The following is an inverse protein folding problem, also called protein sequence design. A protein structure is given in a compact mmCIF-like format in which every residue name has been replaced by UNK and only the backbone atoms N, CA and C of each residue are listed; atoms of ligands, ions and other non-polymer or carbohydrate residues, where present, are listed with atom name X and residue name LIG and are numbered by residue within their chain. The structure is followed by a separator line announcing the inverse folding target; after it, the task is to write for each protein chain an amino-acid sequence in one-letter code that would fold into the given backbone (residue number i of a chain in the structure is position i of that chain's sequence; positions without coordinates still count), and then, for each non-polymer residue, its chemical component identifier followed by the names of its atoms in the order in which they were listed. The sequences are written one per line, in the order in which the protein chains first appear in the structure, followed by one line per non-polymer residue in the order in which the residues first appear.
data_IF_082975525564
#
_entry.id   IF_082975525564
#
_cell.length_a   1.000
_cell.length_b   1.000
_cell.length_c   1.000
_cell.angle_alpha   90.00
_cell.angle_beta   90.00
_cell.angle_gamma   90.00
#
_symmetry.space_group_name_H-M   'P 1'
#
loop_
_entity.id
_entity.type
_entity.pdbx_description
1 polymer ?
#
# COMPACT_ATOMS: atom_id res chain seq x y z
N UNK A 1 -1.69 30.13 -13.34
CA UNK A 1 -2.89 29.54 -13.49
C UNK A 1 -2.16 28.56 -14.68
N UNK A 2 -1.58 26.92 -13.80
CA UNK A 2 -1.26 25.70 -14.49
C UNK A 2 -0.85 25.10 -13.88
N UNK A 3 -1.85 24.14 -13.48
CA UNK A 3 -1.67 23.09 -12.47
C UNK A 3 -0.88 22.09 -12.90
N UNK A 4 0.36 22.17 -12.21
CA UNK A 4 1.31 20.98 -12.61
C UNK A 4 0.70 20.02 -11.70
N UNK A 5 0.33 18.62 -12.03
CA UNK A 5 -0.06 17.21 -12.19
C UNK A 5 1.80 16.98 -11.27
N UNK A 6 1.88 16.58 -10.52
CA UNK A 6 2.69 15.76 -9.89
C UNK A 6 1.95 14.87 -9.72
N UNK A 7 2.25 13.01 -10.50
CA UNK A 7 1.85 12.40 -10.45
C UNK A 7 2.49 11.45 -9.52
N UNK A 8 2.08 12.13 -8.08
CA UNK A 8 1.94 11.29 -6.65
C UNK A 8 1.56 9.82 -6.85
N UNK A 9 2.31 9.00 -7.06
CA UNK A 9 1.16 7.43 -6.55
C UNK A 9 0.88 7.80 -5.05
N UNK A 10 -0.45 7.88 -5.10
CA UNK A 10 -1.42 7.85 -4.02
C UNK A 10 -0.96 7.06 -3.05
N UNK A 11 0.59 6.91 -1.88
CA UNK A 11 -0.57 7.29 -0.50
C UNK A 11 -1.49 8.26 -0.33
N UNK A 12 -2.25 8.42 -0.89
CA UNK A 12 -3.49 8.84 -0.40
C UNK A 12 -3.58 8.13 1.31
N UNK A 13 -3.31 9.16 2.36
CA UNK A 13 -3.95 8.87 3.05
C UNK A 13 -4.79 8.06 3.08
N UNK A 14 -5.21 6.56 3.71
CA UNK A 14 -6.12 5.95 4.04
C UNK A 14 -7.16 6.68 5.09
N UNK A 15 -7.73 8.13 3.77
CA UNK A 15 -9.19 8.12 4.95
C UNK A 15 -9.76 7.13 4.72
N UNK A 16 -9.80 7.16 6.31
CA UNK A 16 -10.68 5.95 7.04
C UNK A 16 -11.38 5.52 6.23
N UNK A 17 -10.44 4.03 5.65
CA UNK A 17 -11.55 3.64 4.38
C UNK A 17 -12.25 2.42 5.31
N UNK A 18 -13.38 3.02 6.15
CA UNK A 18 -14.27 2.18 7.10
C UNK A 18 -15.06 1.21 6.15
N UNK A 19 -15.17 0.20 6.83
CA UNK A 19 -16.36 -0.79 6.49
C UNK A 19 -18.10 -0.40 6.62
N UNK A 20 -18.35 0.31 5.59
CA UNK A 20 -19.97 0.42 6.07
C UNK A 20 -20.62 0.05 6.46
N UNK A 21 -20.40 -1.53 6.18
CA UNK A 21 -21.57 -2.89 6.65
C UNK A 21 -21.34 -2.51 8.38
N UNK A 22 -20.07 -2.16 9.06
CA UNK A 22 -20.42 -1.92 10.57
C UNK A 22 -21.72 -1.25 11.04
N UNK A 23 -22.20 -0.81 9.96
CA UNK A 23 -23.42 0.24 10.83
C UNK A 23 -24.57 0.01 10.67
N UNK A 24 -24.56 -1.13 9.34
CA UNK A 24 -25.79 -1.92 9.05
C UNK A 24 -26.65 -2.37 10.06
N UNK A 25 -28.29 -2.90 9.66
CA UNK A 25 -29.14 -3.56 10.53
C UNK A 25 -29.34 -4.87 9.52
N UNK A 26 -29.09 -5.90 10.06
CA UNK A 26 -28.12 -7.49 9.51
C UNK A 26 -29.89 -8.25 9.23
N UNK A 27 -30.55 -8.81 8.31
CA UNK A 27 -31.42 -10.08 8.17
C UNK A 27 -31.11 -10.82 7.40
N UNK A 28 -31.80 -11.93 7.91
CA UNK A 28 -31.31 -13.14 6.86
C UNK A 28 -32.56 -14.32 6.78
N UNK A 29 -32.53 -14.86 5.30
CA UNK A 29 -33.74 -15.93 5.32
C UNK A 29 -33.74 -17.02 6.69
N UNK A 30 -32.35 -17.31 7.10
CA UNK A 30 -32.50 -18.55 8.21
C UNK A 30 -31.02 -17.81 8.80
N UNK A 31 -30.96 -18.53 10.04
CA UNK A 31 -29.58 -18.63 10.95
C UNK A 31 -29.74 -20.23 11.83
N UNK A 32 -28.53 -20.58 11.71
CA UNK A 32 -28.09 -22.19 11.74
C UNK A 32 -27.78 -21.50 13.07
N UNK A 33 -28.36 -23.17 14.40
CA UNK A 33 -28.18 -22.65 16.00
C UNK A 33 -26.98 -22.48 16.64
N UNK A 34 -26.56 -21.42 17.02
CA UNK A 34 -25.29 -21.33 17.48
C UNK A 34 -24.40 -20.02 16.31
N UNK A 35 -24.70 -19.73 15.59
CA UNK A 35 -24.64 -18.76 14.20
C UNK A 35 -25.63 -17.22 14.57
N UNK A 36 -24.94 -16.03 13.76
CA UNK A 36 -25.57 -14.97 13.93
C UNK A 36 -25.49 -14.59 12.99
N UNK A 37 -26.40 -13.56 12.18
CA UNK A 37 -26.57 -12.92 10.90
C UNK A 37 -25.71 -11.87 11.29
N UNK A 38 -25.62 -10.81 12.19
CA UNK A 38 -24.71 -9.95 12.58
C UNK A 38 -23.37 -10.27 12.26
N UNK A 39 -23.17 -11.23 12.30
CA UNK A 39 -21.07 -12.04 12.04
C UNK A 39 -21.04 -11.26 10.75
N UNK A 40 -21.55 -11.58 9.87
CA UNK A 40 -21.18 -10.41 8.30
C UNK A 40 -21.16 -9.49 8.80
N UNK A 41 -20.75 -8.44 9.60
CA UNK A 41 -20.74 -7.11 9.34
C UNK A 41 -20.41 -6.50 10.83
N UNK A 42 -19.43 -7.38 11.81
CA UNK A 42 -18.98 -7.25 12.50
C UNK A 42 -17.29 -6.43 12.88
N UNK A 43 -16.79 -6.71 11.50
CA UNK A 43 -15.74 -5.93 11.32
C UNK A 43 -14.28 -7.62 11.86
N UNK A 44 -15.06 -8.65 11.65
CA UNK A 44 -14.17 -9.54 11.93
C UNK A 44 -14.06 -11.00 10.90
N UNK A 45 -13.47 -10.70 9.77
CA UNK A 45 -13.33 -12.10 9.03
C UNK A 45 -12.43 -13.30 9.26
N UNK A 46 -13.05 -13.86 10.48
CA UNK A 46 -12.43 -15.24 11.11
C UNK A 46 -13.90 -16.59 11.08
N UNK A 47 -13.05 -17.49 11.02
CA UNK A 47 -13.97 -19.21 10.77
C UNK A 47 -14.73 -18.74 12.18
N UNK A 48 -14.48 -18.05 13.17
CA UNK A 48 -15.24 -18.33 14.40
C UNK A 48 -16.56 -17.04 14.40
N UNK A 49 -16.22 -16.22 13.20
CA UNK A 49 -17.56 -15.39 13.24
C UNK A 49 -17.91 -15.62 12.32
N UNK A 50 -19.05 -16.11 12.16
CA UNK A 50 -19.58 -16.17 10.47
C UNK A 50 -21.22 -16.27 10.60
N UNK A 51 -21.78 -16.30 9.63
CA UNK A 51 -23.31 -16.32 9.11
C UNK A 51 -23.56 -17.65 8.83
N UNK A 52 -24.46 -18.55 8.95
CA UNK A 52 -24.39 -19.93 8.86
C UNK A 52 -25.77 -19.88 8.20
N UNK A 53 -26.08 -20.19 6.96
CA UNK A 53 -28.32 -20.75 6.89
C UNK A 53 -28.61 -21.83 7.56
N UNK A 54 -29.48 -21.58 7.94
CA UNK A 54 -30.20 -22.84 8.00
C UNK A 54 -30.12 -24.52 7.34
N UNK A 55 -29.61 -25.49 8.30
CA UNK A 55 -29.53 -26.99 7.17
C UNK A 55 -30.67 -27.13 5.99
N UNK A 56 -31.63 -26.45 6.30
CA UNK A 56 -33.62 -26.55 5.30
C UNK A 56 -33.57 -25.92 4.60
N UNK A 57 -32.63 -24.35 4.62
CA UNK A 57 -33.18 -23.69 3.63
C UNK A 57 -32.69 -23.84 2.49
N UNK A 58 -33.88 -23.44 1.29
CA UNK A 58 -33.70 -23.53 -0.01
C UNK A 58 -33.22 -22.38 -1.10
N UNK A 59 -33.24 -21.33 -0.39
CA UNK A 59 -33.03 -19.84 -0.47
C UNK A 59 -32.25 -18.94 0.29
N UNK A 60 -31.15 -19.33 0.35
CA UNK A 60 -30.12 -18.63 1.81
C UNK A 60 -30.26 -17.25 0.86
N UNK A 61 -30.85 -16.18 1.84
CA UNK A 61 -30.08 -14.87 1.72
C UNK A 61 -29.38 -14.44 3.04
N UNK A 62 -29.05 -12.73 2.97
CA UNK A 62 -28.17 -12.26 3.92
C UNK A 62 -28.52 -10.72 3.30
N UNK A 63 -29.21 -9.93 4.20
CA UNK A 63 -29.27 -8.48 3.95
C UNK A 63 -28.89 -7.45 4.92
N UNK A 64 -28.07 -7.01 4.43
CA UNK A 64 -27.93 -5.06 4.94
C UNK A 64 -28.62 -3.76 4.69
N UNK A 65 -29.54 -3.58 5.96
CA UNK A 65 -29.54 -2.08 5.75
C UNK A 65 -29.28 -0.78 6.31
N UNK A 66 -28.89 -0.33 5.31
CA UNK A 66 -27.71 0.72 5.87
C UNK A 66 -28.83 1.62 6.69
N UNK A 67 -27.89 2.89 8.29
CA UNK A 67 -28.86 3.60 8.78
C UNK A 67 -29.29 4.78 7.80
N UNK A 68 -28.60 5.21 6.66
CA UNK A 68 -28.82 6.40 5.59
C UNK A 68 -28.37 5.84 4.34
N UNK A 69 -28.77 6.33 2.90
CA UNK A 69 -28.60 6.06 2.15
C UNK A 69 -26.72 6.52 1.97
N UNK A 70 -26.24 5.70 1.30
CA UNK A 70 -24.51 5.55 0.95
C UNK A 70 -23.94 4.91 -0.23
N UNK A 71 -22.87 5.64 -0.35
CA UNK A 71 -22.57 5.13 -2.13
C UNK A 71 -21.54 4.06 -1.55
N UNK A 72 -21.53 3.24 -2.62
CA UNK A 72 -20.83 1.57 -2.78
C UNK A 72 -19.93 1.99 -3.85
N UNK A 73 -18.69 1.77 -4.00
CA UNK A 73 -17.74 1.62 -5.19
C UNK A 73 -17.33 -0.21 -5.27
N UNK A 74 -17.48 -0.75 -3.75
CA UNK A 74 -16.95 -2.02 -4.30
C UNK A 74 -17.14 -2.83 -2.52
N UNK A 75 -17.88 -4.10 -2.96
CA UNK A 75 -18.21 -5.20 -2.22
C UNK A 75 -17.28 -5.91 -2.10
N UNK A 76 -16.54 -6.68 -0.85
CA UNK A 76 -15.84 -7.99 -0.41
C UNK A 76 -16.69 -9.18 0.13
N UNK A 77 -16.81 -9.61 -0.19
CA UNK A 77 -17.69 -11.42 0.42
C UNK A 77 -16.43 -12.25 1.26
N UNK A 78 -16.37 -12.39 1.88
CA UNK A 78 -15.45 -13.64 2.65
C UNK A 78 -16.15 -14.37 3.14
N UNK A 79 -15.80 -15.42 2.18
CA UNK A 79 -16.23 -17.13 2.61
C UNK A 79 -15.65 -17.96 2.93
N UNK A 80 -16.30 -18.96 3.10
CA UNK A 80 -15.75 -20.43 3.26
C UNK A 80 -15.23 -20.60 4.74
N UNK A 81 -14.52 -21.61 4.96
CA UNK A 81 -14.49 -22.20 6.06
C UNK A 81 -13.33 -22.97 6.15
N UNK A 82 -12.31 -22.47 7.03
CA UNK A 82 -10.50 -23.18 6.68
C UNK A 82 -10.07 -23.20 5.71
N UNK A 83 -9.59 -24.22 5.12
CA UNK A 83 -9.12 -24.55 3.60
C UNK A 83 -10.14 -24.26 2.49
N UNK A 84 -11.59 -24.85 2.83
CA UNK A 84 -12.40 -25.15 2.20
C UNK A 84 -12.91 -23.89 1.36
N UNK A 85 -13.25 -24.31 0.30
CA UNK A 85 -13.85 -23.24 -0.72
C UNK A 85 -14.49 -22.28 -0.46
N UNK A 86 -14.60 -21.23 -0.80
CA UNK A 86 -16.16 -20.10 -0.48
C UNK A 86 -16.96 -20.29 -1.47
N UNK A 87 -18.23 -19.63 -1.46
CA UNK A 87 -18.97 -19.74 -1.92
C UNK A 87 -19.63 -20.36 -3.04
N UNK A 88 -19.99 -21.90 -3.74
CA UNK A 88 -20.25 -21.73 -5.33
C UNK A 88 -21.57 -21.07 -5.86
N UNK A 89 -21.03 -19.72 -5.69
CA UNK A 89 -22.32 -18.69 -6.35
C UNK A 89 -23.01 -17.81 -5.48
N UNK A 90 -23.50 -16.69 -5.69
CA UNK A 90 -24.16 -15.54 -5.27
C UNK A 90 -24.62 -14.43 -6.20
N UNK A 91 -25.81 -13.99 -6.13
CA UNK A 91 -26.22 -12.57 -6.98
C UNK A 91 -26.33 -11.56 -5.48
N UNK A 92 -25.75 -10.35 -5.66
CA UNK A 92 -25.72 -9.10 -5.16
C UNK A 92 -26.89 -8.45 -5.78
N UNK A 93 -27.92 -8.22 -4.87
CA UNK A 93 -28.91 -7.59 -5.24
C UNK A 93 -28.70 -5.92 -4.10
N UNK A 94 -29.16 -4.78 -5.26
CA UNK A 94 -29.09 -3.57 -4.25
C UNK A 94 -30.54 -2.57 -4.10
N UNK A 95 -30.58 -2.03 -3.45
CA UNK A 95 -31.82 -1.10 -3.20
C UNK A 95 -31.52 0.58 -3.72
N UNK A 96 -31.66 1.24 -4.97
CA UNK A 96 -31.51 2.61 -5.23
C UNK A 96 -32.30 3.53 -5.38
N UNK A 97 -32.84 4.59 -4.54
CA UNK A 97 -33.76 5.36 -4.90
C UNK A 97 -34.76 4.61 -4.67
N UNK A 98 -34.53 3.78 -3.55
CA UNK A 98 -36.04 2.87 -3.35
C UNK A 98 -36.05 2.08 -4.44
N UNK A 99 -35.37 2.11 -5.55
CA UNK A 99 -35.63 0.80 -6.33
C UNK A 99 -34.31 -0.37 -6.30
N UNK A 100 -34.85 -1.84 -6.77
CA UNK A 100 -34.36 -2.34 -6.93
C UNK A 100 -33.47 -2.32 -8.16
N UNK A 101 -32.01 -2.65 -7.75
CA UNK A 101 -31.02 -2.95 -8.88
C UNK A 101 -30.33 -3.89 -8.75
N UNK A 102 -29.25 -4.89 -9.91
CA UNK A 102 -29.07 -5.54 -10.23
C UNK A 102 -27.80 -5.93 -11.17
N UNK A 103 -26.98 -4.87 -10.19
CA UNK A 103 -25.56 -5.45 -11.15
C UNK A 103 -25.29 -6.55 -11.96
N UNK A 104 -24.64 -6.59 -13.65
CA UNK A 104 -24.10 -7.74 -13.81
C UNK A 104 -22.74 -8.19 -13.01
N UNK A 105 -22.14 -7.50 -12.66
CA UNK A 105 -20.69 -7.84 -11.81
C UNK A 105 -21.17 -8.09 -10.14
N UNK A 106 -22.14 -8.23 -9.85
CA UNK A 106 -23.45 -9.05 -8.66
C UNK A 106 -23.66 -10.10 -9.21
N UNK A 107 -24.05 -10.73 -10.53
CA UNK A 107 -23.85 -12.25 -10.78
C UNK A 107 -23.14 -12.78 -10.83
N UNK A 108 -22.67 -13.70 -9.35
CA UNK A 108 -21.42 -14.32 -8.88
C UNK A 108 -21.63 -15.70 -9.43
N UNK A 109 -21.17 -16.73 -10.47
CA UNK A 109 -21.16 -18.11 -10.83
C UNK A 109 -19.73 -18.71 -10.70
N UNK A 110 -19.74 -19.71 -9.54
CA UNK A 110 -18.32 -20.52 -9.01
C UNK A 110 -17.44 -19.56 -8.14
N UNK A 111 -17.43 -18.76 -7.44
CA UNK A 111 -16.52 -18.55 -6.44
C UNK A 111 -16.28 -19.21 -5.12
N UNK A 112 -15.49 -20.25 -5.47
CA UNK A 112 -14.10 -20.97 -5.01
C UNK A 112 -13.60 -20.62 -4.09
N UNK A 113 -12.79 -18.84 -4.58
CA UNK A 113 -12.19 -18.41 -3.37
C UNK A 113 -13.20 -17.74 -2.43
N UNK A 114 -11.82 -17.50 -1.00
CA UNK A 114 -12.19 -17.59 0.20
C UNK A 114 -12.99 -16.14 0.39
N UNK A 115 -12.22 -14.62 -0.49
CA UNK A 115 -12.76 -13.63 -0.64
C UNK A 115 -12.73 -13.51 -2.35
N UNK A 116 -14.06 -12.95 -2.34
CA UNK A 116 -14.76 -12.07 -3.97
C UNK A 116 -14.95 -10.68 -3.40
N UNK A 117 -14.19 -9.79 -4.53
CA UNK A 117 -14.66 -8.72 -4.53
C UNK A 117 -15.39 -8.38 -5.48
N UNK A 118 -16.62 -7.57 -5.33
CA UNK A 118 -17.31 -7.00 -6.40
C UNK A 118 -17.24 -5.33 -6.58
N UNK A 119 -17.20 -5.08 -7.86
CA UNK A 119 -17.06 -3.65 -7.96
C UNK A 119 -18.31 -2.92 -8.51
N UNK A 120 -19.14 -2.37 -7.74
CA UNK A 120 -20.56 -1.62 -8.53
C UNK A 120 -20.36 -0.26 -8.70
N UNK A 121 -19.93 0.72 -8.32
CA UNK A 121 -19.93 2.70 -8.58
C UNK A 121 -21.60 2.54 -8.20
N UNK A 122 -22.23 2.60 -7.49
CA UNK A 122 -23.43 2.79 -7.16
C UNK A 122 -23.79 4.22 -5.63
N UNK A 123 -24.51 4.81 -6.49
CA UNK A 123 -24.84 5.89 -5.16
C UNK A 123 -26.48 5.71 -4.78
N UNK A 124 -26.38 6.53 -3.59
CA UNK A 124 -28.10 6.69 -2.81
C UNK A 124 -28.39 5.20 -2.49
N UNK A 125 -27.71 4.04 -2.39
CA UNK A 125 -28.04 2.73 -1.83
C UNK A 125 -28.48 2.66 -0.34
N UNK A 126 -29.62 2.41 -0.22
CA UNK A 126 -30.18 1.66 1.19
C UNK A 126 -29.94 0.29 1.61
N UNK A 127 -29.82 -0.72 0.71
CA UNK A 127 -29.59 -1.89 1.15
C UNK A 127 -29.02 -2.48 0.08
N UNK A 128 -28.32 -3.87 0.79
CA UNK A 128 -27.70 -4.73 -0.42
C UNK A 128 -27.61 -5.93 0.52
N UNK A 129 -28.33 -6.73 -0.69
CA UNK A 129 -28.61 -8.33 -0.17
C UNK A 129 -28.05 -9.12 -1.31
N UNK A 130 -27.15 -10.04 -0.36
CA UNK A 130 -26.55 -11.03 -0.93
C UNK A 130 -27.74 -12.48 -1.22
N UNK A 131 -28.22 -12.86 -2.44
CA UNK A 131 -28.36 -14.37 -2.06
C UNK A 131 -27.92 -15.13 -2.79
N UNK A 132 -27.37 -16.90 -2.41
CA UNK A 132 -26.71 -17.47 -2.75
C UNK A 132 -27.55 -18.27 -3.87
N UNK A 133 -26.82 -18.19 -5.11
CA UNK A 133 -27.04 -18.92 -6.38
C UNK A 133 -27.40 -20.92 -6.38
N UNK A 134 -27.14 -21.09 -5.37
CA UNK A 134 -27.36 -22.83 -4.80
C UNK A 134 -28.13 -22.87 -3.68
N UNK A 135 -28.88 -23.81 -3.09
CA UNK A 135 -29.13 -24.22 -1.42
C UNK A 135 -27.67 -24.92 -0.88
N UNK A 136 -27.49 -23.90 0.48
CA UNK A 136 -25.86 -24.03 0.79
C UNK A 136 -25.65 -23.52 2.01
N UNK A 137 -24.90 -23.97 3.13
CA UNK A 137 -24.76 -23.42 4.13
C UNK A 137 -24.27 -21.89 4.68
N UNK A 138 -24.19 -21.23 3.53
CA UNK A 138 -24.05 -19.41 3.65
C UNK A 138 -23.15 -19.16 4.08
N UNK A 139 -21.50 -19.89 4.46
CA UNK A 139 -20.97 -19.61 5.37
C UNK A 139 -20.22 -18.11 4.99
N UNK A 140 -20.48 -17.03 5.44
CA UNK A 140 -19.65 -15.99 5.29
C UNK A 140 -19.29 -15.49 6.54
N UNK A 141 -18.14 -15.11 6.52
CA UNK A 141 -17.16 -14.16 7.41
C UNK A 141 -18.00 -12.98 7.83
N UNK A 142 -17.70 -12.73 7.01
CA UNK A 142 -17.73 -10.57 6.37
C UNK A 142 -18.59 -10.75 5.24
N UNK A 143 -18.89 -8.97 5.32
CA UNK A 143 -19.41 -8.36 3.40
C UNK A 143 -19.03 -7.41 4.21
N UNK A 144 -18.01 -6.31 3.60
CA UNK A 144 -17.45 -5.07 3.80
C UNK A 144 -17.75 -4.37 2.56
N UNK A 145 -18.10 -3.49 2.99
CA UNK A 145 -18.93 -2.47 1.81
C UNK A 145 -18.11 -0.96 1.85
N UNK A 146 -17.31 -0.53 1.06
CA UNK A 146 -16.49 0.60 0.34
C UNK A 146 -17.52 1.59 -0.33
N UNK A 147 -17.47 2.50 -0.29
CA UNK A 147 -17.35 3.87 -1.01
C UNK A 147 -16.52 3.82 -2.26
N UNK A 148 -15.49 3.83 -2.19
CA UNK A 148 -14.48 4.22 -3.47
C UNK A 148 -14.17 2.64 -3.89
N UNK A 149 -13.93 2.80 -4.98
CA UNK A 149 -13.95 1.41 -5.80
C UNK A 149 -12.38 0.90 -5.68
N UNK A 150 -11.29 2.25 -5.49
CA UNK A 150 -10.12 1.94 -5.03
C UNK A 150 -9.65 1.04 -3.81
N UNK A 151 -10.24 0.75 -3.16
CA UNK A 151 -10.20 1.05 -1.29
C UNK A 151 -9.69 -0.46 -1.43
N UNK A 152 -8.63 -0.53 -0.53
CA UNK A 152 -8.17 -2.12 -0.35
C UNK A 152 -8.81 -3.04 0.08
N UNK A 153 -8.78 -4.25 -0.03
CA UNK A 153 -9.91 -5.24 0.08
C UNK A 153 -9.60 -6.14 1.45
N UNK A 154 -10.59 -5.76 2.45
CA UNK A 154 -10.65 -5.97 4.08
C UNK A 154 -9.93 -4.98 4.76
N UNK A 155 -10.02 -3.68 4.07
CA UNK A 155 -9.27 -2.37 5.19
C UNK A 155 -10.41 -1.87 6.09
N UNK A 156 -9.87 -2.19 7.35
CA UNK A 156 -10.79 -1.98 8.39
C UNK A 156 -11.07 -3.14 9.41
N UNK A 157 -11.18 -4.41 8.22
CA UNK A 157 -11.23 -5.93 9.33
C UNK A 157 -10.19 -6.39 9.79
N UNK A 158 -10.58 -6.80 10.93
CA UNK A 158 -9.61 -8.01 11.83
C UNK A 158 -9.73 -9.22 11.24
N UNK A 159 -8.64 -10.12 11.31
CA UNK A 159 -8.86 -11.35 11.04
C UNK A 159 -8.85 -11.92 9.57
N UNK A 160 -8.55 -10.77 8.65
CA UNK A 160 -8.18 -10.56 6.85
C UNK A 160 -6.79 -11.18 6.90
N UNK A 161 -6.99 -12.45 6.71
CA UNK A 161 -5.33 -12.68 6.13
C UNK A 161 -5.42 -12.12 4.30
N UNK A 162 -4.63 -11.13 4.67
CA UNK A 162 -5.48 -10.68 3.33
C UNK A 162 -4.71 -11.28 2.14
N UNK A 163 -5.39 -11.95 0.96
CA UNK A 163 -5.00 -13.30 0.45
C UNK A 163 -3.99 -13.28 -0.25
N UNK A 164 -2.72 -14.23 0.18
CA UNK A 164 -1.64 -13.87 -0.40
C UNK A 164 -2.00 -14.21 -1.74
N UNK A 165 -1.02 -12.98 -2.48
CA UNK A 165 -0.96 -13.16 -3.88
C UNK A 165 -0.17 -14.92 -4.25
N UNK A 166 -1.48 -15.23 -4.86
CA UNK A 166 -1.06 -16.77 -5.37
C UNK A 166 -0.27 -16.23 -6.80
N UNK A 167 0.96 -16.66 -6.64
CA UNK A 167 2.02 -16.43 -7.61
C UNK A 167 1.37 -17.29 -8.45
N UNK A 168 1.30 -16.93 -9.92
CA UNK A 168 0.57 -18.10 -10.99
C UNK A 168 2.03 -18.48 -11.52
N UNK A 169 1.99 -20.14 -11.23
CA UNK A 169 2.65 -20.93 -11.73
C UNK A 169 3.08 -21.06 -12.71
N UNK A 170 1.94 -20.68 -13.87
CA UNK A 170 1.77 -21.28 -14.87
C UNK A 170 2.73 -20.37 -16.14
N UNK A 171 2.80 -19.10 -15.53
CA UNK A 171 3.64 -18.01 -16.67
C UNK A 171 4.87 -17.79 -15.95
N UNK A 172 5.78 -17.46 -17.43
CA UNK A 172 7.27 -16.86 -16.84
C UNK A 172 6.70 -15.84 -15.78
N UNK A 173 7.31 -16.18 -14.59
CA UNK A 173 7.87 -14.74 -13.40
C UNK A 173 9.35 -14.11 -13.85
N UNK A 174 9.07 -13.25 -13.78
CA UNK A 174 10.31 -11.73 -14.18
C UNK A 174 10.38 -10.58 -13.10
N UNK A 175 10.99 -11.03 -12.45
CA UNK A 175 11.23 -10.18 -11.07
C UNK A 175 12.56 -8.71 -11.70
N UNK A 176 11.65 -7.56 -11.56
CA UNK A 176 12.83 -6.77 -11.80
C UNK A 176 12.82 -5.68 -10.88
N UNK A 177 13.83 -4.92 -11.06
CA UNK A 177 13.71 -3.82 -9.96
C UNK A 177 13.17 -2.95 -10.98
N UNK A 178 12.22 -2.80 -9.82
CA UNK A 178 10.35 -1.68 -10.42
C UNK A 178 11.12 0.06 -10.49
N UNK A 179 11.87 0.54 -10.30
CA UNK A 179 12.32 1.40 -10.30
C UNK A 179 12.94 1.67 -11.78
N UNK A 180 14.38 0.70 -11.42
CA UNK A 180 15.38 0.76 -12.69
C UNK A 180 16.36 0.58 -12.82
N UNK A 181 17.07 1.06 -13.68
CA UNK A 181 18.98 0.41 -13.91
C UNK A 181 19.86 1.60 -14.12
N UNK A 182 20.93 1.93 -13.71
CA UNK A 182 21.99 2.92 -14.22
C UNK A 182 22.17 2.46 -15.49
N UNK A 183 22.35 3.82 -16.51
CA UNK A 183 22.65 3.10 -18.25
C UNK A 183 23.95 2.17 -17.80
N UNK A 184 25.07 2.56 -17.71
CA UNK A 184 26.41 1.33 -17.79
C UNK A 184 27.17 1.01 -16.52
N UNK A 185 25.67 0.51 -15.72
CA UNK A 185 26.07 -0.51 -14.56
C UNK A 185 25.51 -1.98 -15.05
N UNK A 186 25.94 -3.09 -14.25
CA UNK A 186 25.11 -3.94 -14.82
C UNK A 186 23.76 -4.10 -14.66
N UNK A 187 23.25 -4.64 -15.55
CA UNK A 187 21.62 -4.86 -15.21
C UNK A 187 21.00 -6.35 -15.37
N UNK A 188 20.14 -6.96 -14.80
CA UNK A 188 19.78 -8.22 -14.75
C UNK A 188 18.32 -8.59 -13.60
N UNK A 189 17.21 -9.18 -14.72
CA UNK A 189 16.73 -9.98 -13.93
C UNK A 189 16.13 -11.05 -13.24
N UNK A 190 15.60 -11.53 -12.74
CA UNK A 190 15.53 -12.81 -12.39
C UNK A 190 13.97 -13.57 -13.02
N UNK A 191 14.08 -14.92 -13.22
CA UNK A 191 13.31 -15.57 -13.78
C UNK A 191 13.27 -16.94 -13.35
N UNK A 192 12.64 -17.25 -12.36
CA UNK A 192 13.78 -18.48 -11.70
C UNK A 192 12.52 -19.44 -11.95
N UNK A 193 11.16 -19.32 -12.84
CA UNK A 193 11.17 -20.35 -13.40
C UNK A 193 10.72 -20.86 -14.87
N UNK A 194 11.69 -20.01 -15.27
CA UNK A 194 11.85 -19.95 -16.65
C UNK A 194 13.47 -20.84 -17.10
N UNK A 195 13.39 -22.14 -17.74
CA UNK A 195 14.63 -23.00 -17.91
C UNK A 195 15.96 -22.19 -18.69
N UNK A 196 16.91 -22.62 -18.46
CA UNK A 196 18.18 -22.35 -19.11
C UNK A 196 17.91 -22.06 -20.67
N UNK A 197 18.13 -20.62 -21.45
CA UNK A 197 18.23 -20.88 -22.94
C UNK A 197 16.78 -19.92 -23.10
N UNK A 198 16.06 -19.93 -22.36
CA UNK A 198 14.72 -19.05 -22.78
C UNK A 198 15.07 -17.84 -22.86
N UNK A 199 14.18 -17.59 -23.88
CA UNK A 199 14.79 -15.96 -24.68
C UNK A 199 13.75 -15.20 -24.21
N UNK A 200 14.34 -13.67 -24.04
CA UNK A 200 13.59 -12.41 -23.97
C UNK A 200 13.96 -11.76 -24.27
N UNK A 201 13.19 -10.65 -24.87
CA UNK A 201 13.27 -9.61 -25.38
C UNK A 201 12.81 -8.67 -24.64
N UNK A 202 13.39 -6.76 -24.48
CA UNK A 202 13.31 -5.82 -24.40
C UNK A 202 12.32 -4.75 -25.53
N UNK A 203 11.90 -4.15 -25.01
CA UNK A 203 10.45 -3.02 -25.65
C UNK A 203 10.57 -1.87 -24.63
N UNK A 204 10.26 -0.29 -25.51
CA UNK A 204 9.78 0.24 -24.54
C UNK A 204 8.26 -0.07 -24.30
N UNK A 205 8.36 0.36 -23.14
CA UNK A 205 6.82 -0.24 -22.77
C UNK A 205 5.38 0.92 -23.41
N UNK A 206 4.91 0.02 -24.16
CA UNK A 206 3.26 0.18 -25.23
C UNK A 206 3.91 -0.24 -26.46
N UNK A 207 5.23 -0.11 -26.49
CA UNK A 207 6.23 -0.73 -27.79
C UNK A 207 5.76 -1.77 -28.41
N UNK A 208 5.91 -1.81 -29.92
CA UNK A 208 6.22 -3.61 -30.52
C UNK A 208 7.61 -3.35 -31.33
N UNK A 209 8.77 -2.44 -30.85
CA UNK A 209 9.51 -3.14 -31.11
C UNK A 209 10.66 -3.57 -30.48
N UNK A 210 11.31 -4.70 -31.01
CA UNK A 210 12.27 -5.50 -30.04
C UNK A 210 13.81 -4.22 -30.10
N UNK A 211 13.71 -3.65 -28.95
CA UNK A 211 15.39 -2.84 -28.80
C UNK A 211 16.26 -3.74 -28.35
N UNK A 212 16.31 -4.86 -27.52
CA UNK A 212 17.51 -5.65 -27.22
C UNK A 212 16.84 -7.73 -26.85
N UNK A 213 17.34 -8.40 -27.03
CA UNK A 213 17.59 -9.42 -26.83
C UNK A 213 18.44 -10.24 -25.99
N UNK A 214 18.05 -11.48 -25.36
CA UNK A 214 18.93 -12.29 -24.78
C UNK A 214 18.39 -13.91 -24.61
N UNK A 215 19.32 -14.08 -23.67
CA UNK A 215 18.81 -15.68 -22.91
C UNK A 215 18.42 -15.49 -21.43
N UNK A 216 17.71 -16.27 -21.02
CA UNK A 216 17.78 -16.93 -19.43
C UNK A 216 18.90 -17.87 -18.82
N UNK A 217 19.66 -17.96 -17.88
CA UNK A 217 21.05 -18.69 -17.82
C UNK A 217 20.65 -18.87 -16.30
N UNK A 218 20.60 -19.81 -15.43
CA UNK A 218 20.58 -19.76 -13.71
C UNK A 218 19.23 -19.25 -13.20
N UNK A 219 18.31 -18.99 -14.28
CA UNK A 219 17.46 -18.27 -13.73
C UNK A 219 17.39 -16.78 -13.79
N UNK A 220 18.45 -16.17 -14.34
CA UNK A 220 18.72 -14.87 -14.41
C UNK A 220 19.15 -14.38 -15.91
N UNK A 221 18.10 -13.07 -16.58
CA UNK A 221 18.54 -12.45 -17.68
C UNK A 221 19.23 -11.35 -17.81
N UNK A 222 20.41 -11.51 -18.19
CA UNK A 222 21.77 -10.07 -18.18
C UNK A 222 21.40 -9.80 -19.13
N UNK A 223 21.21 -8.17 -19.16
CA UNK A 223 20.98 -7.11 -20.33
C UNK A 223 21.92 -6.28 -20.33
N UNK A 224 22.95 -6.19 -19.25
CA UNK A 224 23.77 -5.22 -19.30
C UNK A 224 24.39 -4.19 -20.62
N UNK A 225 24.60 -5.37 -21.85
CA UNK A 225 24.63 -4.59 -22.64
C UNK A 225 24.05 -3.75 -23.22
N UNK A 226 22.63 -3.66 -23.02
CA UNK A 226 21.27 -2.73 -23.04
C UNK A 226 21.49 -1.62 -22.88
N UNK A 227 21.94 -0.40 -23.79
CA UNK A 227 22.49 0.70 -23.05
C UNK A 227 21.45 1.80 -23.71
N UNK A 228 20.51 2.25 -23.44
CA UNK A 228 19.75 3.20 -24.06
C UNK A 228 19.96 4.61 -23.91
N UNK A 229 19.65 5.81 -24.57
CA UNK A 229 19.90 6.94 -24.51
C UNK A 229 19.22 7.47 -23.21
N UNK A 230 19.48 8.65 -22.54
CA UNK A 230 18.70 8.76 -21.56
C UNK A 230 17.38 9.44 -21.92
N UNK A 231 16.44 8.81 -21.41
CA UNK A 231 15.20 9.50 -21.57
C UNK A 231 14.12 8.56 -20.24
N UNK A 232 13.22 9.30 -20.18
CA UNK A 232 12.36 8.90 -19.27
C UNK A 232 11.01 7.55 -19.97
N UNK A 233 11.40 7.20 -21.08
CA UNK A 233 11.14 5.72 -21.88
C UNK A 233 11.25 4.89 -21.05
N UNK A 234 10.19 4.10 -20.53
CA UNK A 234 10.26 2.88 -19.38
C UNK A 234 10.28 1.74 -20.61
N UNK A 235 10.95 0.56 -20.02
CA UNK A 235 11.08 -0.57 -20.98
C UNK A 235 10.26 -1.68 -20.05
N UNK A 236 9.68 -3.12 -21.09
CA UNK A 236 9.45 -4.44 -20.38
C UNK A 236 10.29 -5.35 -20.83
N UNK A 237 10.59 -6.17 -20.26
CA UNK A 237 10.89 -7.42 -20.13
C UNK A 237 9.90 -8.54 -20.79
N UNK A 238 9.52 -9.09 -22.07
CA UNK A 238 9.18 -9.87 -22.71
C UNK A 238 9.90 -11.46 -22.40
N UNK A 239 9.35 -12.55 -22.12
CA UNK A 239 9.58 -14.08 -21.77
C UNK A 239 9.13 -14.55 -22.26
N UNK A 240 9.33 -15.84 -23.21
CA UNK A 240 8.05 -16.41 -24.06
C UNK A 240 8.86 -17.61 -24.63
N UNK A 241 8.14 -18.95 -24.21
CA UNK A 241 8.44 -20.31 -25.12
C UNK A 241 8.34 -20.96 -23.74
N UNK A 242 8.88 -22.33 -24.11
CA UNK A 242 9.03 -23.44 -23.37
C UNK A 242 8.07 -24.12 -22.85
N UNK A 243 7.56 -24.35 -21.89
CA UNK A 243 6.14 -25.13 -20.85
C UNK A 243 5.47 -23.82 -20.31
N UNK A 244 5.48 -23.00 -20.21
CA UNK A 244 4.89 -21.77 -19.41
C UNK A 244 4.40 -21.03 -20.48
N UNK A 245 3.27 -19.92 -19.67
CA UNK A 245 2.93 -19.21 -20.75
C UNK A 245 3.90 -17.95 -20.64
N UNK A 246 3.71 -16.98 -21.79
CA UNK A 246 4.40 -15.67 -22.12
C UNK A 246 4.12 -14.72 -20.68
N UNK A 247 5.14 -14.12 -20.59
CA UNK A 247 5.41 -13.51 -19.51
C UNK A 247 5.87 -12.05 -19.75
N UNK A 248 5.48 -10.86 -18.58
CA UNK A 248 5.83 -9.40 -18.69
C UNK A 248 6.31 -8.96 -17.75
N UNK A 249 7.45 -8.64 -17.22
CA UNK A 249 7.79 -7.55 -16.38
C UNK A 249 6.70 -6.47 -15.83
N UNK A 250 6.94 -5.82 -15.06
CA UNK A 250 6.72 -4.56 -14.43
C UNK A 250 7.54 -3.75 -15.43
N UNK A 251 6.86 -2.20 -15.76
CA UNK A 251 8.09 -1.51 -16.26
C UNK A 251 8.62 -0.80 -15.50
N UNK A 252 9.80 -0.67 -16.47
CA UNK A 252 11.15 0.19 -15.06
C UNK A 252 12.15 0.82 -16.25
N UNK A 253 13.12 2.16 -15.50
CA UNK A 253 13.88 2.86 -16.08
C UNK A 253 14.86 2.78 -16.29
N UNK A 254 15.67 2.84 -17.94
CA UNK A 254 17.45 3.21 -17.81
C UNK A 254 17.68 4.50 -17.70
N UNK A 255 18.43 4.88 -17.24
CA UNK A 255 19.06 6.20 -16.64
C UNK A 255 20.85 6.66 -16.43
N UNK A 256 21.11 7.56 -17.00
CA UNK A 256 22.27 7.73 -16.43
C UNK A 256 22.55 7.71 -14.71
N UNK A 257 21.42 8.76 -14.28
CA UNK A 257 21.82 8.92 -12.72
C UNK A 257 20.48 8.64 -12.26
N UNK A 258 19.67 7.68 -12.12
CA UNK A 258 18.43 7.39 -11.86
C UNK A 258 18.29 7.28 -10.43
N UNK A 259 19.48 7.10 -9.71
CA UNK A 259 19.06 7.03 -8.06
C UNK A 259 19.11 8.52 -7.60
N UNK A 260 20.19 9.55 -8.43
CA UNK A 260 20.04 10.58 -8.01
C UNK A 260 18.95 11.62 -8.22
N UNK A 261 18.32 10.81 -9.13
CA UNK A 261 16.74 11.69 -9.76
C UNK A 261 15.55 10.81 -8.74
N UNK A 262 15.78 9.45 -8.57
CA UNK A 262 14.27 8.92 -7.54
C UNK A 262 14.43 8.66 -6.36
N UNK A 263 15.86 8.80 -5.76
CA UNK A 263 15.93 8.66 -4.61
C UNK A 263 16.49 9.51 -3.16
N UNK A 264 17.18 10.15 -3.87
CA UNK A 264 17.96 11.29 -3.19
C UNK A 264 16.95 12.19 -2.62
N UNK A 265 16.48 13.13 -3.14
CA UNK A 265 15.01 14.08 -2.60
C UNK A 265 14.16 13.27 -1.62
N UNK A 266 13.30 12.01 -1.83
CA UNK A 266 12.50 11.17 -1.32
C UNK A 266 13.03 10.79 0.23
N UNK A 267 14.27 10.33 0.02
CA UNK A 267 15.35 9.89 1.27
C UNK A 267 15.00 11.07 2.52
N UNK A 268 15.41 12.15 1.60
CA UNK A 268 15.56 13.42 2.51
C UNK A 268 14.39 13.49 2.90
N UNK A 269 13.21 14.05 2.66
CA UNK A 269 11.71 13.80 3.01
C UNK A 269 11.67 13.33 3.89
N UNK A 270 11.86 11.96 3.97
CA UNK A 270 11.34 10.79 4.78
C UNK A 270 12.18 11.13 5.83
N UNK A 271 13.67 11.68 5.94
CA UNK A 271 14.68 11.64 7.28
C UNK A 271 13.67 13.49 8.03
N UNK A 272 13.07 14.06 7.14
CA UNK A 272 12.67 15.55 7.24
C UNK A 272 11.34 15.40 8.05
N UNK A 273 10.25 14.23 7.97
CA UNK A 273 9.11 14.13 8.50
C UNK A 273 9.11 13.10 9.53
N UNK A 274 10.15 12.55 9.80
CA UNK A 274 10.55 11.22 10.45
C UNK A 274 11.57 11.66 12.04
N UNK A 275 11.90 12.61 11.88
CA UNK A 275 12.36 13.87 13.23
C UNK A 275 11.28 13.30 14.32
N UNK A 276 11.91 12.84 15.21
CA UNK A 276 11.65 13.37 16.75
C UNK A 276 10.58 14.72 17.02
N UNK A 277 9.34 14.59 17.39
CA UNK A 277 8.42 15.87 17.75
C UNK A 277 8.29 16.33 16.62
N UNK A 278 9.00 17.18 16.09
CA UNK A 278 8.93 18.07 15.07
C UNK A 278 8.98 17.42 13.47
N UNK A 279 8.44 16.33 13.00
CA UNK A 279 8.55 16.03 11.75
C UNK A 279 6.57 15.68 11.48
N UNK A 280 6.52 14.84 11.35
CA UNK A 280 5.17 15.09 10.72
C UNK A 280 4.07 14.91 11.83
N UNK A 281 4.64 14.03 12.78
CA UNK A 281 3.76 13.99 14.52
C UNK A 281 4.71 14.64 15.63
N UNK A 282 3.74 14.69 16.63
CA UNK A 282 4.64 15.73 17.77
C UNK A 282 5.20 14.57 18.48
N UNK A 283 5.34 13.47 18.15
CA UNK A 283 5.71 12.47 18.92
C UNK A 283 7.04 11.77 18.88
N UNK A 284 7.75 11.13 19.80
CA UNK A 284 9.19 10.59 19.60
C UNK A 284 9.31 9.05 19.99
N UNK A 285 9.69 7.99 19.93
CA UNK A 285 9.89 6.90 20.05
C UNK A 285 11.53 6.37 20.47
N UNK A 286 11.45 6.12 21.79
CA UNK A 286 13.05 5.61 22.55
C UNK A 286 13.83 6.58 22.35
N UNK A 287 14.06 7.89 22.51
CA UNK A 287 14.45 9.01 23.05
C UNK A 287 15.36 9.70 21.57
N UNK A 288 15.20 8.59 20.61
CA UNK A 288 16.38 9.12 19.26
C UNK A 288 15.71 10.50 18.89
N UNK A 289 16.91 11.00 18.01
CA UNK A 289 16.16 12.51 16.75
C UNK A 289 15.66 12.11 15.97
N UNK A 290 15.14 10.81 15.43
CA UNK A 290 14.28 10.25 14.15
C UNK A 290 13.73 9.00 15.11
N UNK A 291 12.30 8.67 14.70
CA UNK A 291 11.21 7.87 15.10
C UNK A 291 11.75 6.11 14.15
N UNK A 292 13.16 5.67 14.45
CA UNK A 292 13.42 4.73 14.07
C UNK A 292 13.30 3.89 14.58
N UNK A 293 13.29 3.55 16.24
CA UNK A 293 12.31 2.63 16.50
C UNK A 293 13.87 1.19 17.21
N UNK A 294 14.57 1.67 17.13
CA UNK A 294 15.66 0.64 17.95
C UNK A 294 17.05 1.29 18.25
N UNK A 295 17.97 0.93 19.44
CA UNK A 295 18.96 1.48 19.83
C UNK A 295 20.55 1.94 18.61
N UNK A 296 20.20 1.18 18.12
CA UNK A 296 21.33 1.54 17.12
C UNK A 296 21.20 2.30 15.20
N UNK A 297 21.50 3.94 15.57
CA UNK A 297 21.18 4.58 14.91
C UNK A 297 22.72 5.22 14.27
N UNK A 298 22.20 4.72 13.15
CA UNK A 298 23.52 5.38 11.80
C UNK A 298 23.16 6.33 10.72
N UNK A 299 22.02 7.30 11.09
CA UNK A 299 21.61 7.84 10.15
C UNK A 299 22.40 9.56 10.06
N UNK A 300 23.08 9.45 11.47
CA UNK A 300 24.42 10.81 11.57
C UNK A 300 25.45 10.32 9.97
N UNK A 301 25.97 9.16 10.65
CA UNK A 301 27.15 9.17 9.75
C UNK A 301 27.03 8.74 8.44
N UNK A 302 25.63 8.06 8.13
CA UNK A 302 24.88 8.01 6.83
C UNK A 302 24.65 9.42 5.57
N UNK A 303 24.39 10.17 6.81
CA UNK A 303 24.17 11.63 6.50
C UNK A 303 24.86 12.27 5.69
N UNK A 304 26.18 11.96 6.67
CA UNK A 304 27.56 12.74 6.43
C UNK A 304 28.14 12.06 5.49
N UNK A 305 28.26 10.81 5.16
CA UNK A 305 28.61 10.30 3.66
C UNK A 305 27.95 10.50 2.65
N UNK A 306 26.49 10.61 2.99
CA UNK A 306 25.68 11.33 1.78
C UNK A 306 25.91 12.45 1.32
N UNK A 307 25.76 13.77 2.17
CA UNK A 307 26.75 14.60 2.12
C UNK A 307 27.83 15.24 1.27
N UNK A 308 29.01 13.82 1.56
CA UNK A 308 30.46 13.70 0.85
C UNK A 308 30.25 13.40 -0.34
N UNK A 309 28.89 12.42 -1.11
CA UNK A 309 28.90 11.65 -2.15
C UNK A 309 28.89 13.06 -3.40
N UNK A 310 28.28 14.25 -3.07
CA UNK A 310 28.20 15.08 -3.74
C UNK A 310 27.44 16.46 -3.48
N UNK A 311 27.87 17.42 -3.07
CA UNK A 311 28.12 18.18 -2.68
C UNK A 311 27.52 19.31 -2.81
N UNK A 312 27.23 19.55 -4.68
CA UNK A 312 27.32 20.66 -5.13
C UNK A 312 25.51 20.24 -5.75
N UNK A 313 25.15 18.56 -5.90
CA UNK A 313 24.13 18.70 -5.67
C UNK A 313 23.42 18.45 -4.60
N UNK A 314 23.80 18.46 -3.72
CA UNK A 314 22.88 18.32 -2.83
C UNK A 314 22.78 19.65 -1.95
N UNK A 315 23.53 20.88 -2.34
CA UNK A 315 23.40 22.15 -2.24
C UNK A 315 22.27 22.38 -2.89
N UNK A 316 22.25 21.92 -3.95
CA UNK A 316 20.85 22.51 -5.19
C UNK A 316 19.84 21.75 -4.98
N UNK A 317 19.36 20.73 -3.92
CA UNK A 317 18.53 20.07 -3.92
C UNK A 317 17.58 21.23 -3.10
N UNK A 318 16.09 21.04 -3.04
CA UNK A 318 14.99 21.53 -2.38
C UNK A 318 15.23 21.56 -1.05
N UNK A 319 14.82 22.57 -0.61
CA UNK A 319 14.96 23.11 1.03
C UNK A 319 13.28 22.79 1.51
N UNK A 320 13.28 22.47 2.91
CA UNK A 320 12.14 22.14 3.10
C UNK A 320 11.69 22.60 4.84
N UNK A 321 12.94 22.92 5.52
CA UNK A 321 13.63 22.57 6.69
C UNK A 321 13.74 24.06 7.30
N UNK A 322 12.82 24.75 8.13
CA UNK A 322 12.68 26.00 8.53
C UNK A 322 13.08 25.22 9.98
N UNK A 323 14.59 25.86 10.37
CA UNK A 323 14.67 25.99 11.73
C UNK A 323 14.08 26.42 12.97
N UNK A 324 13.36 27.58 12.39
CA UNK A 324 13.07 29.02 13.30
C UNK A 324 11.92 28.65 13.82
N UNK A 325 10.75 28.25 12.69
CA UNK A 325 9.72 27.92 12.71
C UNK A 325 9.60 26.29 13.66
N UNK A 326 10.62 25.77 13.65
CA UNK A 326 10.20 24.91 14.06
C UNK A 326 10.49 25.05 15.81
N UNK A 327 11.86 25.64 15.78
CA UNK A 327 11.38 26.20 17.18
C UNK A 327 10.68 27.04 17.76
N UNK A 328 10.19 28.16 17.17
CA UNK A 328 8.79 28.84 17.22
C UNK A 328 8.00 27.97 17.96
N UNK A 329 7.32 26.65 17.02
CA UNK A 329 6.53 25.52 17.32
C UNK A 329 6.79 25.14 18.21
N UNK A 330 7.78 24.47 18.79
CA UNK A 330 8.15 22.89 19.74
C UNK A 330 8.36 24.28 21.28
N UNK A 331 8.51 25.63 21.47
CA UNK A 331 8.78 25.96 22.52
C UNK A 331 7.22 26.76 22.90
N UNK A 332 6.20 26.93 21.90
CA UNK A 332 5.20 27.47 22.44
C UNK A 332 4.41 26.88 23.32
N UNK A 333 3.50 27.55 24.01
CA UNK A 333 3.15 27.68 25.48
C UNK A 333 2.06 26.18 25.05
N UNK A 334 1.60 26.41 24.49
CA UNK A 334 0.60 25.37 23.76
C UNK A 334 0.76 24.46 23.21
N UNK A 335 2.11 24.25 23.02
CA UNK A 335 2.36 22.92 22.06
C UNK A 335 2.36 21.88 22.68
N UNK A 336 1.75 20.87 21.77
CA UNK A 336 0.72 19.53 22.20
C UNK A 336 1.79 18.33 22.35
N UNK A 337 2.79 17.83 22.81
CA UNK A 337 3.01 16.68 22.69
C UNK A 337 2.26 15.59 22.81
N UNK A 338 2.47 14.54 21.95
CA UNK A 338 1.78 13.02 22.50
C UNK A 338 2.63 11.92 22.81
N UNK A 339 2.62 11.83 24.14
CA UNK A 339 3.11 10.50 25.57
C UNK A 339 2.84 9.47 25.38
N UNK A 340 2.05 8.89 24.64
CA UNK A 340 1.24 7.66 24.33
C UNK A 340 2.48 6.54 24.00
N UNK A 341 3.42 7.15 23.54
CA UNK A 341 4.98 5.89 23.29
C UNK A 341 5.96 5.72 24.00
N UNK A 342 6.43 4.74 23.68
CA UNK A 342 7.57 4.25 24.36
C UNK A 342 8.95 5.15 24.97
N UNK A 343 8.93 5.66 25.93
CA UNK A 343 10.18 6.96 25.95
C UNK A 343 9.51 8.48 25.88
N UNK A 344 8.73 8.88 26.96
CA UNK A 344 8.15 10.53 26.94
C UNK A 344 9.32 11.21 27.49
N UNK A 345 9.92 10.52 28.59
CA UNK A 345 10.62 10.66 29.86
C UNK A 345 11.96 11.74 28.90
N UNK A 346 12.12 12.88 29.21
CA UNK A 346 13.66 13.73 28.83
C UNK A 346 13.52 14.21 28.00
N UNK A 347 12.63 13.83 26.90
CA UNK A 347 12.47 14.11 25.25
C UNK A 347 12.21 15.40 24.79
N UNK A 348 11.22 16.10 25.64
CA UNK A 348 10.90 17.39 25.25
C UNK A 348 11.67 18.41 25.99
N UNK A 349 12.41 18.47 27.10
CA UNK A 349 13.65 18.60 27.95
C UNK A 349 14.81 19.24 26.36
N UNK A 350 15.03 17.63 25.78
CA UNK A 350 16.19 17.50 25.11
C UNK A 350 15.75 18.18 23.57
N UNK A 351 15.01 18.35 23.13
CA UNK A 351 13.89 19.02 22.14
C UNK A 351 14.44 20.28 22.26
N UNK A 352 14.02 20.99 23.62
CA UNK A 352 13.91 21.62 23.67
C UNK A 352 15.29 22.56 24.06
N UNK A 353 16.40 21.86 24.37
CA UNK A 353 17.57 22.28 24.63
C UNK A 353 18.40 22.29 23.35
N UNK A 354 17.87 21.38 22.35
CA UNK A 354 18.33 21.80 21.17
C UNK A 354 18.09 22.49 20.20
N UNK A 355 16.92 23.25 20.67
CA UNK A 355 16.60 24.41 20.13
C UNK A 355 17.34 25.68 20.64
N UNK A 356 18.00 25.59 21.98
CA UNK A 356 18.96 26.88 22.38
C UNK A 356 20.35 26.28 21.97
N UNK A 357 20.83 25.83 20.89
CA UNK A 357 21.82 25.73 19.77
C UNK A 357 21.93 26.62 18.54
N UNK A 358 23.28 27.62 18.72
CA UNK A 358 23.56 28.19 16.93
C UNK A 358 22.72 27.38 16.43
N UNK A 359 21.34 27.83 15.66
CA UNK A 359 21.08 27.68 14.79
C UNK A 359 21.90 27.21 12.88
N UNK A 360 21.59 26.14 12.34
CA UNK A 360 22.17 26.33 11.00
C UNK A 360 22.65 27.44 9.74
N UNK A 361 23.28 27.48 8.96
CA UNK A 361 22.83 28.75 8.18
C UNK A 361 22.28 28.55 7.73
N UNK A 362 21.58 29.90 7.47
CA UNK A 362 20.28 29.99 6.32
C UNK A 362 20.29 29.58 5.66
N UNK A 363 21.23 29.02 4.63
CA UNK A 363 21.20 28.92 3.26
C UNK A 363 21.93 27.25 3.56
N UNK A 364 21.83 26.38 4.29
CA UNK A 364 22.46 24.90 4.93
C UNK A 364 21.49 24.11 3.82
N UNK A 365 21.90 23.37 3.39
CA UNK A 365 21.04 22.19 2.84
C UNK A 365 19.86 21.55 3.55
N UNK A 366 18.97 20.60 3.36
CA UNK A 366 18.41 20.03 4.33
C UNK A 366 19.23 18.87 5.14
N UNK A 367 19.95 18.63 4.20
CA UNK A 367 20.99 17.04 4.85
C UNK A 367 21.79 17.72 6.09
N UNK A 368 22.34 19.23 5.79
CA UNK A 368 23.07 19.57 6.69
C UNK A 368 22.35 20.01 8.06
N UNK A 369 20.95 20.28 7.96
CA UNK A 369 20.31 20.82 9.06
C UNK A 369 19.72 19.29 9.72
N UNK A 370 19.67 18.06 9.18
CA UNK A 370 19.36 16.79 9.73
C UNK A 370 20.56 16.57 10.32
N UNK A 371 21.64 16.62 9.57
CA UNK A 371 23.10 16.70 10.71
C UNK A 371 22.96 17.32 11.95
N UNK A 372 22.77 18.55 12.02
CA UNK A 372 22.41 19.50 12.72
C UNK A 372 21.77 19.46 14.20
N UNK A 373 20.53 18.21 13.42
CA UNK A 373 19.60 18.28 13.98
C UNK A 373 19.59 16.82 14.99
N UNK A 374 20.37 16.09 14.68
CA UNK A 374 20.97 14.68 15.27
C UNK A 374 22.05 14.97 16.09
N UNK A 375 22.83 15.32 15.29
CA UNK A 375 23.70 15.62 16.59
C UNK A 375 23.60 16.56 17.90
N UNK A 376 23.21 17.51 17.43
CA UNK A 376 22.45 18.54 18.93
C UNK A 376 21.52 17.90 19.40
N UNK A 377 21.08 16.74 18.99
CA UNK A 377 19.63 16.36 19.99
C UNK A 377 20.62 14.99 20.92
N UNK A 378 21.42 14.45 20.23
CA UNK A 378 21.92 13.22 21.05
C UNK A 378 23.03 14.29 21.90
N UNK A 379 23.78 15.41 21.65
CA UNK A 379 24.59 16.24 22.70
C UNK A 379 23.41 16.58 24.15
N UNK A 380 21.76 16.18 24.14
CA UNK A 380 20.73 17.30 25.18
C UNK A 380 20.72 15.47 26.18
N UNK A 381 21.33 14.16 25.51
CA UNK A 381 20.74 13.37 26.57
C UNK A 381 19.61 12.96 26.32
N UNK A 382 18.92 12.50 25.20
CA UNK A 382 17.28 12.54 25.24
C UNK A 382 16.51 11.60 25.62
#
# INVERSE_FOLDING_TARGET
MLAALLGCSAFAFADNERNLAAGAKITASSVMPGSKAESVADGLAADESRWLAASGDKSPWIELTFPEPVKIGAVDVFSGWKSEPGLDGFDLTFEVDGKQVNPPQGKVRSATENIRRIEVGLENVSKLRLTLAKPGPGRIREIAVYENISAVSGAGLKGSVAPVAVVDRSIHQIAVNQVGYVTLKPKRFTAPLSPDGTPFSIRSEGGSDVLHKGVIQGGVGDFSSFQPANSSTRYVIDVSGGSLKDGRSDPFLIRSNLYQAQFWQPAVDFLIDSRSVVGTHPSAFGGCPWRDGTYYDAIIPSLVLFYLSDREKIAAMPRQIDWLADKARVTAPDFKFDAKNPSPEGVMDAVRGYYQLEPPKADAPDVVNLIHCGAGFYLMQP
#
